data_IF_499974277180
#
_entry.id   IF_499974277180
#
_cell.length_a   1.000
_cell.length_b   1.000
_cell.length_c   1.000
_cell.angle_alpha   90.00
_cell.angle_beta   90.00
_cell.angle_gamma   90.00
#
_symmetry.space_group_name_H-M   'P 1'
#
loop_
_entity.id
_entity.type
_entity.pdbx_description
1 polymer ?
#
# COMPACT_ATOMS: atom_id res chain seq x y z
N UNK A 1 -11.08 22.78 15.44
CA UNK A 1 -12.39 22.60 15.50
C UNK A 1 -12.65 23.44 13.84
N UNK A 2 -12.97 22.91 12.72
CA UNK A 2 -13.74 23.46 11.87
C UNK A 2 -15.03 23.62 11.54
N UNK A 3 -16.01 24.47 12.28
CA UNK A 3 -17.17 23.69 12.02
C UNK A 3 -17.58 24.00 10.46
N UNK A 4 -18.06 22.42 9.99
CA UNK A 4 -19.09 22.64 8.86
C UNK A 4 -20.28 23.91 8.83
N UNK A 5 -20.46 24.43 7.80
CA UNK A 5 -21.90 25.57 7.47
C UNK A 5 -23.02 24.12 7.69
N UNK A 6 -24.34 25.07 8.51
CA UNK A 6 -25.66 24.12 8.18
C UNK A 6 -25.71 24.47 6.84
N UNK A 7 -26.28 22.61 6.71
CA UNK A 7 -26.85 22.48 5.26
C UNK A 7 -26.73 20.63 4.77
N UNK A 8 -27.20 20.05 3.95
CA UNK A 8 -27.20 18.64 3.32
C UNK A 8 -26.27 18.42 2.62
N UNK A 9 -25.69 17.45 3.08
CA UNK A 9 -24.35 16.68 2.73
C UNK A 9 -24.13 15.10 2.13
N UNK A 10 -24.05 15.26 0.54
CA UNK A 10 -23.58 13.61 0.23
C UNK A 10 -22.33 13.23 0.82
N UNK A 11 -22.25 12.44 1.02
CA UNK A 11 -20.69 11.32 1.73
C UNK A 11 -20.68 10.14 0.76
N UNK A 12 -19.18 10.13 0.43
CA UNK A 12 -18.89 8.63 -0.15
C UNK A 12 -17.64 8.19 0.52
N UNK A 13 -17.40 6.89 0.90
CA UNK A 13 -16.56 6.22 1.33
C UNK A 13 -15.97 5.11 0.71
N UNK A 14 -14.58 4.94 0.28
CA UNK A 14 -14.14 3.45 -0.46
C UNK A 14 -12.66 3.01 0.74
N UNK A 15 -12.71 2.22 0.39
CA UNK A 15 -10.98 1.61 0.49
C UNK A 15 -10.36 1.08 -0.30
N UNK A 16 -9.12 2.14 0.04
CA UNK A 16 -7.94 1.54 -0.94
C UNK A 16 -7.19 0.29 -0.19
N UNK A 17 -6.53 -0.71 -1.23
CA UNK A 17 -5.75 -1.62 -0.56
C UNK A 17 -5.13 -1.84 -1.95
N UNK A 18 -3.29 -1.72 -1.27
CA UNK A 18 -2.54 -2.12 -2.38
C UNK A 18 -1.38 -3.34 -1.40
N UNK A 19 -1.34 -4.32 -2.21
CA UNK A 19 -0.36 -5.44 -1.87
C UNK A 19 0.89 -5.91 -2.89
N UNK A 20 1.92 -5.59 -2.17
CA UNK A 20 3.38 -6.06 -2.80
C UNK A 20 4.73 -6.29 -2.06
N UNK A 21 5.80 -5.07 -2.07
CA UNK A 21 6.49 -5.36 -0.93
C UNK A 21 6.06 -5.01 0.60
N UNK A 22 5.02 -4.52 0.63
CA UNK A 22 4.05 -3.63 1.48
C UNK A 22 2.73 -4.05 1.36
N UNK A 23 1.91 -4.37 2.53
CA UNK A 23 0.61 -4.09 2.75
C UNK A 23 0.11 -2.66 3.17
N UNK A 24 -1.25 -1.70 1.87
CA UNK A 24 -1.19 -0.69 2.58
C UNK A 24 -2.81 -1.16 1.85
N UNK A 25 -3.50 -0.89 3.66
CA UNK A 25 -5.13 -0.36 3.73
C UNK A 25 -5.26 0.97 4.11
N UNK A 26 -6.06 1.91 3.28
CA UNK A 26 -6.69 2.97 3.90
C UNK A 26 -8.16 3.43 3.89
N UNK A 27 -8.98 4.39 4.25
CA UNK A 27 -10.04 4.70 4.00
C UNK A 27 -10.34 6.11 3.30
N UNK A 28 -10.87 5.97 1.90
CA UNK A 28 -10.76 7.26 1.66
C UNK A 28 -12.19 8.07 1.47
N UNK A 29 -12.25 9.59 2.03
CA UNK A 29 -13.69 9.62 2.26
C UNK A 29 -13.92 11.08 1.20
N UNK A 30 -15.06 11.73 1.08
CA UNK A 30 -14.95 12.52 -0.05
C UNK A 30 -16.94 13.00 0.48
N UNK A 31 -16.55 14.48 0.50
CA UNK A 31 -18.29 14.87 0.88
C UNK A 31 -18.84 15.81 0.42
N UNK A 32 -19.88 15.92 -0.72
CA UNK A 32 -20.14 17.24 -1.30
C UNK A 32 -21.71 17.80 -0.80
N UNK A 33 -21.62 19.37 -0.76
CA UNK A 33 -22.82 19.76 -0.02
C UNK A 33 -23.93 19.39 -1.24
N UNK A 34 -25.10 19.26 -0.92
CA UNK A 34 -26.55 18.70 -1.72
C UNK A 34 -26.87 20.17 -2.35
N UNK A 35 -26.97 21.26 -1.91
CA UNK A 35 -27.06 22.64 -2.23
C UNK A 35 -26.19 23.23 -2.46
N UNK A 36 -24.67 23.28 -2.62
CA UNK A 36 -23.96 23.98 -2.58
C UNK A 36 -22.76 22.97 -3.39
N UNK A 37 -22.07 23.91 -3.77
CA UNK A 37 -20.58 23.59 -4.63
C UNK A 37 -19.70 22.92 -3.62
N UNK A 38 -19.89 23.11 -2.80
CA UNK A 38 -18.97 22.83 -1.48
C UNK A 38 -18.48 21.57 -1.95
N UNK A 39 -16.96 21.13 -1.62
CA UNK A 39 -16.06 19.96 -1.60
C UNK A 39 -15.43 20.09 -0.47
N UNK A 40 -15.60 19.09 0.37
CA UNK A 40 -15.12 18.43 1.66
C UNK A 40 -14.05 17.35 1.04
N UNK A 41 -13.11 16.99 1.31
CA UNK A 41 -11.99 16.07 1.03
C UNK A 41 -10.76 15.49 2.51
N UNK A 42 -10.33 14.08 2.44
CA UNK A 42 -9.38 14.03 3.32
C UNK A 42 -9.86 14.01 4.47
N UNK A 43 -9.07 14.55 5.43
CA UNK A 43 -8.60 14.47 7.15
C UNK A 43 -10.31 15.20 7.67
N UNK A 44 -10.33 16.28 6.77
CA UNK A 44 -11.87 17.17 7.25
C UNK A 44 -13.40 16.32 6.82
N UNK A 45 -13.18 15.51 5.43
CA UNK A 45 -14.45 14.30 4.96
C UNK A 45 -14.32 13.54 6.09
N UNK A 46 -13.52 13.27 6.20
CA UNK A 46 -12.97 11.42 7.35
C UNK A 46 -13.74 12.43 8.99
N UNK A 47 -13.58 13.51 9.41
CA UNK A 47 -13.57 14.16 10.51
C UNK A 47 -15.50 14.03 10.48
N UNK A 48 -15.53 14.55 9.44
CA UNK A 48 -17.01 14.73 9.07
C UNK A 48 -17.93 14.13 9.54
N UNK A 49 -17.32 12.78 8.60
CA UNK A 49 -18.36 11.46 8.49
C UNK A 49 -18.25 10.46 9.47
N UNK A 50 -17.21 10.39 10.41
CA UNK A 50 -16.81 9.91 11.56
C UNK A 50 -17.66 10.71 12.76
N UNK A 51 -17.71 11.82 13.25
CA UNK A 51 -18.58 12.38 14.05
C UNK A 51 -19.80 12.55 13.67
N UNK A 52 -20.44 12.33 12.00
CA UNK A 52 -21.91 12.17 12.33
C UNK A 52 -21.88 10.46 12.74
N UNK A 53 -21.06 9.74 12.49
CA UNK A 53 -21.53 7.92 12.50
C UNK A 53 -21.50 8.61 14.39
N UNK A 54 -20.60 8.85 15.08
CA UNK A 54 -20.69 8.74 16.54
C UNK A 54 -21.59 9.38 17.39
N UNK A 55 -21.62 10.83 17.12
CA UNK A 55 -22.56 11.50 17.76
C UNK A 55 -23.99 11.98 17.14
N UNK A 56 -24.19 11.39 15.84
CA UNK A 56 -25.22 12.05 15.05
C UNK A 56 -26.17 11.23 15.82
N UNK A 57 -27.61 11.60 15.06
CA UNK A 57 -28.86 10.71 15.04
C UNK A 57 -29.41 10.24 13.66
N UNK A 58 -30.01 9.41 13.77
CA UNK A 58 -30.70 9.10 12.48
C UNK A 58 -31.98 10.44 12.23
N UNK A 59 -31.69 10.92 10.46
CA UNK A 59 -32.71 11.85 10.68
C UNK A 59 -33.55 10.78 9.46
N UNK A 60 -34.76 10.88 10.27
CA UNK A 60 -36.32 9.55 10.04
C UNK A 60 -36.72 10.50 8.62
N UNK A 61 -36.51 11.72 8.90
CA UNK A 61 -37.41 12.61 7.48
C UNK A 61 -36.44 12.96 6.28
N UNK A 62 -35.44 12.07 6.48
CA UNK A 62 -34.78 12.44 4.86
C UNK A 62 -35.11 12.74 3.42
N UNK A 63 -35.92 11.70 3.33
CA UNK A 63 -36.56 11.79 2.14
C UNK A 63 -37.51 13.02 1.99
N UNK A 64 -38.18 13.60 2.62
CA UNK A 64 -38.94 14.85 2.56
C UNK A 64 -38.17 15.88 2.68
N UNK A 65 -36.81 15.95 2.59
CA UNK A 65 -36.01 16.66 2.38
C UNK A 65 -34.36 17.19 1.42
N UNK A 66 -34.25 15.74 0.88
CA UNK A 66 -33.42 15.16 -0.12
C UNK A 66 -34.11 14.73 -1.84
N UNK A 67 -33.65 15.34 -2.46
CA UNK A 67 -33.98 15.03 -3.66
C UNK A 67 -32.97 13.65 -4.16
N UNK A 68 -33.66 12.68 -3.89
CA UNK A 68 -33.21 11.63 -4.09
C UNK A 68 -32.31 11.25 -5.58
N UNK A 69 -32.77 11.66 -6.63
CA UNK A 69 -31.88 11.50 -7.94
C UNK A 69 -30.71 12.44 -7.78
N UNK A 70 -30.82 13.40 -6.99
CA UNK A 70 -29.81 14.80 -7.11
C UNK A 70 -28.38 13.76 -6.12
N UNK A 71 -29.32 13.69 -5.05
CA UNK A 71 -28.23 12.78 -4.15
C UNK A 71 -27.79 11.70 -4.75
N UNK A 72 -28.19 10.72 -5.47
CA UNK A 72 -27.61 9.27 -6.10
C UNK A 72 -26.64 10.08 -7.17
N UNK A 73 -26.87 11.34 -8.14
CA UNK A 73 -26.09 11.91 -8.82
C UNK A 73 -24.70 12.38 -7.99
N UNK A 74 -24.93 12.82 -7.36
CA UNK A 74 -23.49 13.79 -6.22
C UNK A 74 -22.90 12.32 -5.80
N UNK A 75 -23.68 11.19 -5.39
CA UNK A 75 -22.89 10.30 -5.13
C UNK A 75 -22.05 9.61 -5.60
N UNK A 76 -22.44 9.12 -7.02
CA UNK A 76 -21.84 8.45 -8.46
C UNK A 76 -20.97 9.85 -8.37
N UNK A 77 -20.42 10.48 -8.58
CA UNK A 77 -19.72 11.87 -9.03
C UNK A 77 -18.06 11.86 -7.96
N UNK A 78 -18.71 11.69 -6.71
CA UNK A 78 -17.95 11.18 -5.55
C UNK A 78 -17.50 10.13 -5.67
N UNK A 79 -18.05 8.93 -6.05
CA UNK A 79 -17.55 7.49 -6.07
C UNK A 79 -16.25 7.75 -7.73
N UNK A 80 -16.87 8.47 -8.82
CA UNK A 80 -16.21 8.21 -9.57
C UNK A 80 -14.45 9.52 -9.43
N UNK A 81 -14.78 10.28 -8.09
CA UNK A 81 -13.21 10.93 -8.28
C UNK A 81 -12.53 10.24 -7.23
N UNK A 82 -13.37 9.12 -6.53
CA UNK A 82 -12.41 8.36 -5.52
C UNK A 82 -12.11 7.21 -6.36
N UNK A 83 -12.29 6.62 -7.57
CA UNK A 83 -11.81 5.83 -8.44
C UNK A 83 -10.65 6.27 -8.79
N UNK A 84 -11.05 7.89 -9.40
CA UNK A 84 -9.51 8.46 -10.26
C UNK A 84 -8.51 8.66 -9.07
N UNK A 85 -8.77 9.04 -8.11
CA UNK A 85 -7.31 9.25 -7.45
C UNK A 85 -6.69 7.76 -6.86
N UNK A 86 -7.66 7.29 -6.85
CA UNK A 86 -7.03 5.63 -6.54
C UNK A 86 -6.25 5.08 -7.94
N UNK A 87 -6.62 5.47 -9.16
CA UNK A 87 -5.84 4.96 -10.08
C UNK A 87 -4.62 5.92 -9.93
N UNK A 88 -4.36 6.87 -9.33
CA UNK A 88 -3.00 7.70 -9.08
C UNK A 88 -2.11 6.87 -8.30
N UNK A 89 -3.26 6.86 -7.29
CA UNK A 89 -2.38 6.42 -5.89
C UNK A 89 -1.64 4.99 -6.23
N UNK A 90 -2.52 4.21 -6.68
CA UNK A 90 -2.03 2.97 -7.32
C UNK A 90 -0.64 2.79 -8.22
N UNK A 91 -0.73 3.53 -8.83
CA UNK A 91 -0.18 3.91 -10.29
C UNK A 91 1.67 4.46 -9.53
N UNK A 92 1.48 5.33 -8.50
CA UNK A 92 2.42 5.88 -7.51
C UNK A 92 2.61 4.74 -6.68
N UNK A 93 2.26 3.85 -5.59
CA UNK A 93 3.07 3.15 -5.42
C UNK A 93 3.65 1.64 -5.90
N UNK A 94 3.18 1.70 -7.03
CA UNK A 94 3.84 0.60 -8.22
C UNK A 94 5.11 1.05 -8.57
N UNK A 95 5.45 2.59 -8.74
CA UNK A 95 6.50 2.53 -9.03
C UNK A 95 7.17 2.27 -7.71
N UNK A 96 6.97 3.19 -6.86
CA UNK A 96 7.86 3.03 -5.66
C UNK A 96 8.36 1.69 -5.53
N UNK A 97 7.61 0.59 -5.10
CA UNK A 97 7.17 -0.74 -4.51
C UNK A 97 8.73 -1.25 -5.63
N UNK A 98 8.40 -1.13 -6.86
CA UNK A 98 9.49 -1.48 -7.82
C UNK A 98 10.70 -0.81 -7.49
N UNK A 99 10.99 0.63 -7.26
CA UNK A 99 12.46 0.88 -6.52
C UNK A 99 12.84 -0.01 -5.01
N UNK A 100 11.73 -0.07 -4.50
CA UNK A 100 12.23 -0.68 -3.10
C UNK A 100 12.56 -2.25 -3.31
N UNK A 101 11.77 -2.64 -4.00
CA UNK A 101 12.28 -4.53 -4.66
C UNK A 101 13.47 -4.25 -5.25
N UNK A 102 14.11 -3.71 -6.68
CA UNK A 102 15.50 -3.19 -6.97
C UNK A 102 16.13 -3.05 -5.92
N UNK A 103 15.94 -1.97 -4.98
CA UNK A 103 17.06 -1.79 -3.62
C UNK A 103 17.07 -3.27 -3.09
N UNK A 104 16.45 -3.80 -2.42
CA UNK A 104 16.66 -4.42 -1.80
C UNK A 104 17.04 -5.70 -2.45
N UNK A 105 17.14 -6.40 -3.84
CA UNK A 105 17.50 -7.07 -4.22
C UNK A 105 19.01 -6.59 -4.49
N UNK A 106 19.81 -5.69 -4.85
CA UNK A 106 20.51 -5.02 -5.28
C UNK A 106 21.64 -5.48 -3.71
N UNK A 107 21.13 -5.32 -2.64
CA UNK A 107 21.78 -4.85 -1.42
C UNK A 107 21.66 -6.27 -0.96
N UNK A 108 21.09 -7.25 -1.11
CA UNK A 108 21.28 -9.07 -0.95
C UNK A 108 22.41 -9.16 -1.59
N UNK A 109 22.60 -8.77 -3.34
CA UNK A 109 23.39 -9.38 -3.94
C UNK A 109 24.92 -8.62 -3.54
N UNK A 110 24.61 -7.55 -3.78
CA UNK A 110 26.21 -6.92 -2.52
C UNK A 110 26.63 -7.74 -1.56
N UNK A 111 25.66 -7.84 -0.59
CA UNK A 111 25.87 -8.76 0.72
C UNK A 111 26.26 -10.24 0.34
N UNK A 112 25.73 -10.66 -0.47
CA UNK A 112 26.40 -12.37 -0.68
C UNK A 112 27.57 -12.26 -1.46
N UNK A 113 28.03 -11.20 -2.52
CA UNK A 113 29.47 -10.70 -2.87
C UNK A 113 30.61 -10.53 -2.28
N UNK A 114 30.18 -9.85 -0.85
CA UNK A 114 30.98 -9.10 0.21
C UNK A 114 31.19 -10.26 0.75
N UNK A 115 30.42 -11.41 1.08
CA UNK A 115 29.97 -12.06 2.10
C UNK A 115 31.04 -13.51 1.21
N UNK A 116 30.99 -14.01 0.06
CA UNK A 116 31.82 -14.83 -0.95
C UNK A 116 33.10 -14.20 -0.94
N UNK A 117 34.03 -13.56 -0.40
CA UNK A 117 35.37 -13.00 -0.14
C UNK A 117 35.97 -14.01 0.49
N UNK A 118 35.75 -13.96 1.98
CA UNK A 118 36.51 -14.91 2.64
C UNK A 118 36.33 -16.38 2.38
N UNK A 119 35.46 -16.97 2.09
CA UNK A 119 35.25 -18.63 1.92
C UNK A 119 36.16 -18.67 0.29
N UNK A 120 36.24 -17.47 -0.36
CA UNK A 120 37.07 -17.86 -1.91
C UNK A 120 38.37 -17.75 -1.79
N UNK A 121 38.74 -16.72 -0.62
CA UNK A 121 40.30 -16.41 0.16
C UNK A 121 41.10 -17.89 0.19
N UNK A 122 39.87 -18.05 1.90
CA UNK A 122 40.37 -19.50 1.71
C UNK A 122 40.82 -20.95 0.74
N UNK A 123 39.91 -21.17 0.01
CA UNK A 123 39.62 -22.09 -1.08
C UNK A 123 40.69 -21.85 -1.72
N UNK A 124 41.17 -20.72 -1.76
CA UNK A 124 42.32 -20.17 -2.83
C UNK A 124 43.42 -20.90 -2.24
N UNK A 125 43.48 -20.60 -0.46
CA UNK A 125 44.91 -20.09 0.14
C UNK A 125 44.92 -21.95 0.09
N UNK A 126 44.33 -22.82 0.67
CA UNK A 126 44.12 -24.31 0.56
C UNK A 126 44.59 -25.47 -0.34
N UNK A 127 44.38 -24.82 -1.50
CA UNK A 127 44.48 -25.12 -2.75
C UNK A 127 46.04 -24.94 -3.15
N UNK A 128 46.41 -23.91 -3.09
CA UNK A 128 47.62 -23.04 -3.14
C UNK A 128 48.70 -23.97 -2.05
N UNK A 129 48.37 -24.59 -0.82
CA UNK A 129 49.37 -24.98 -0.23
C UNK A 129 49.36 -26.26 -0.57
N UNK A 130 49.09 -27.21 -1.18
CA UNK A 130 49.08 -28.41 -1.34
C UNK A 130 49.15 -29.49 -0.31
N UNK A 131 48.74 -28.78 0.86
CA UNK A 131 48.48 -29.81 2.21
C UNK A 131 47.57 -30.72 2.31
N UNK A 132 47.55 -31.85 2.15
CA UNK A 132 46.48 -32.94 2.23
C UNK A 132 44.99 -32.37 3.51
N UNK A 133 45.82 -31.85 4.73
CA UNK A 133 44.90 -32.06 5.86
C UNK A 133 44.18 -30.72 5.15
N UNK A 134 44.60 -29.58 4.30
CA UNK A 134 44.10 -28.10 4.17
C UNK A 134 43.41 -28.35 3.11
N UNK A 135 43.65 -29.19 1.67
CA UNK A 135 42.70 -29.23 0.78
C UNK A 135 41.19 -30.20 1.50
N UNK A 136 41.26 -31.14 2.41
CA UNK A 136 40.04 -31.74 2.83
C UNK A 136 39.27 -30.98 3.84
N UNK A 137 39.43 -29.76 3.42
CA UNK A 137 38.24 -28.66 4.03
C UNK A 137 37.91 -28.17 3.33
N UNK A 138 38.55 -28.07 1.80
CA UNK A 138 37.46 -26.89 0.61
C UNK A 138 36.45 -27.33 0.56
N UNK A 139 35.95 -28.87 0.59
CA UNK A 139 34.59 -29.27 0.37
C UNK A 139 33.80 -28.75 1.61
N UNK A 140 34.03 -28.45 3.03
CA UNK A 140 32.83 -27.88 3.81
C UNK A 140 33.05 -26.20 3.31
N UNK A 141 33.69 -25.73 3.01
CA UNK A 141 33.86 -24.30 2.41
C UNK A 141 33.08 -23.51 0.91
N UNK A 142 33.03 -24.99 0.65
CA UNK A 142 31.78 -24.58 -0.53
C UNK A 142 30.95 -25.08 -0.44
N UNK A 143 30.64 -26.16 0.59
CA UNK A 143 29.32 -26.77 1.41
C UNK A 143 28.70 -25.20 1.99
N UNK A 144 29.36 -24.72 2.60
CA UNK A 144 28.75 -23.22 3.21
C UNK A 144 28.82 -22.26 2.24
N UNK A 145 29.39 -22.05 1.20
CA UNK A 145 29.25 -21.05 0.04
C UNK A 145 27.83 -21.22 -0.57
N UNK A 146 27.48 -22.64 -1.40
CA UNK A 146 26.60 -23.33 -1.87
C UNK A 146 25.22 -22.82 -1.09
N UNK A 147 25.06 -23.11 -0.01
CA UNK A 147 24.10 -23.25 1.17
C UNK A 147 24.03 -21.34 1.06
N UNK A 148 24.93 -20.70 1.69
CA UNK A 148 24.67 -19.57 1.95
C UNK A 148 24.43 -18.19 0.21
N UNK A 149 24.46 -18.92 -0.73
CA UNK A 149 23.90 -18.49 -2.40
C UNK A 149 22.56 -19.01 -2.43
N UNK A 150 22.38 -20.24 -2.18
CA UNK A 150 21.06 -20.57 -2.18
C UNK A 150 20.21 -19.93 -1.35
N UNK A 151 20.47 -19.41 -0.21
CA UNK A 151 19.66 -18.86 1.31
C UNK A 151 19.30 -17.29 0.03
N UNK A 152 20.28 -16.30 0.11
CA UNK A 152 19.79 -15.05 -1.20
C UNK A 152 19.50 -15.49 -2.08
N UNK A 153 19.64 -16.62 -3.39
CA UNK A 153 18.74 -16.86 -4.55
C UNK A 153 17.30 -16.78 -4.19
N UNK A 154 17.06 -17.72 -3.40
CA UNK A 154 15.75 -17.82 -2.70
C UNK A 154 14.70 -16.69 -2.43
N UNK A 155 15.46 -15.76 -1.15
CA UNK A 155 14.83 -14.58 -1.03
C UNK A 155 15.05 -13.33 -2.18
N UNK A 156 15.84 -13.55 -3.09
CA UNK A 156 15.53 -12.74 -4.45
C UNK A 156 14.41 -13.19 -5.23
N UNK A 157 13.87 -14.53 -5.56
CA UNK A 157 12.85 -15.15 -6.19
C UNK A 157 11.63 -14.45 -5.46
N UNK A 158 11.95 -14.64 -3.95
CA UNK A 158 10.46 -14.41 -3.26
C UNK A 158 10.22 -12.65 -3.33
N UNK A 159 11.24 -11.88 -3.72
CA UNK A 159 11.17 -10.34 -3.88
C UNK A 159 10.67 -9.88 -4.85
N UNK A 160 11.07 -10.97 -5.95
CA UNK A 160 10.45 -10.72 -7.78
C UNK A 160 9.25 -11.13 -7.65
N UNK A 161 8.86 -12.53 -7.12
CA UNK A 161 7.54 -12.85 -6.96
C UNK A 161 6.60 -11.54 -6.54
N UNK A 162 6.64 -10.71 -5.64
CA UNK A 162 6.30 -9.41 -5.26
C UNK A 162 5.64 -8.30 -6.13
N UNK A 163 6.72 -8.34 -7.07
CA UNK A 163 6.88 -7.01 -8.13
C UNK A 163 5.58 -6.79 -8.86
N UNK A 164 4.60 -8.30 -9.49
CA UNK A 164 3.25 -7.91 -9.48
C UNK A 164 2.49 -7.28 -8.62
N UNK A 165 2.65 -5.98 -7.85
CA UNK A 165 1.49 -4.90 -6.78
C UNK A 165 0.06 -5.28 -7.67
N UNK A 166 -0.39 -5.57 -6.29
CA UNK A 166 -2.08 -6.24 -6.34
C UNK A 166 -2.83 -4.92 -6.01
N UNK A 167 -3.59 -4.12 -6.73
CA UNK A 167 -4.56 -2.96 -6.22
C UNK A 167 -5.60 -3.40 -6.32
N UNK A 168 -6.31 -2.70 -5.65
CA UNK A 168 -8.19 -2.80 -5.41
C UNK A 168 -8.87 -1.86 -4.71
N UNK A 169 -9.76 -1.35 -4.88
CA UNK A 169 -10.93 -0.31 -4.33
C UNK A 169 -11.90 -1.46 -4.22
N UNK A 170 -12.60 -0.94 -3.10
CA UNK A 170 -14.37 -1.18 -2.86
C UNK A 170 -14.65 -0.27 -2.13
N UNK A 171 -16.12 -0.34 -2.55
CA UNK A 171 -16.83 1.09 -1.67
C UNK A 171 -17.59 0.50 -0.32
N UNK A 172 -17.23 1.29 0.74
CA UNK A 172 -17.81 1.06 1.96
C UNK A 172 -18.96 1.73 2.56
N UNK A 173 -18.75 2.52 2.31
CA UNK A 173 -20.51 3.33 2.94
C UNK A 173 -20.53 4.47 1.74
N UNK A 174 -21.77 4.86 1.69
CA UNK A 174 -22.16 6.23 1.32
C UNK A 174 -23.61 6.61 2.22
N UNK A 175 -24.12 7.89 1.72
CA UNK A 175 -25.40 8.28 2.03
C UNK A 175 -25.30 10.07 2.12
N UNK A 176 -26.25 10.45 3.47
CA UNK A 176 -26.62 11.79 3.60
C UNK A 176 -26.15 11.86 5.27
N UNK A 177 -25.57 13.31 5.35
CA UNK A 177 -25.44 13.81 6.63
C UNK A 177 -26.01 15.69 5.84
N UNK A 178 -26.81 15.65 7.24
CA UNK A 178 -27.27 17.02 7.91
C UNK A 178 -26.79 17.64 9.14
N UNK A 179 -26.43 18.61 8.69
CA UNK A 179 -25.89 19.76 10.07
C UNK A 179 -26.65 20.84 10.17
N UNK A 180 -26.66 20.96 11.12
CA UNK A 180 -28.00 21.99 11.53
C UNK A 180 -27.26 23.28 13.01
#
# INVERSE_FOLDING_TARGET
TTSQPAGIYVYFVMRWSVSGSRDIERLEYLVKGLDSSLLIDGDAAELMVNTAALEGRDWLGANMHVDAQQAASLQDSCRADLEERFREFAAAQKREDSDRIRLMVRSLEHHLENKKRKPHDLIARYTASGDAKRMRMIPAERGRLKKETQRVEGRIAELRLKEDLKAHDSAVSGGVIRVI
#
